data_IF_935050535629
#
_entry.id   IF_935050535629
#
_cell.length_a   1.000
_cell.length_b   1.000
_cell.length_c   1.000
_cell.angle_alpha   90.00
_cell.angle_beta   90.00
_cell.angle_gamma   90.00
#
_symmetry.space_group_name_H-M   'P 1'
#
loop_
_entity.id
_entity.type
_entity.pdbx_description
1 polymer ?
#
# COMPACT_ATOMS: atom_id res chain seq x y z
N UNK A 1 -10.27 24.49 7.34
CA UNK A 1 -11.82 23.38 7.07
C UNK A 1 -10.91 22.07 7.34
N UNK A 2 -11.40 21.35 8.17
CA UNK A 2 -10.69 20.55 8.78
C UNK A 2 -11.55 19.44 8.20
N UNK A 3 -10.66 18.32 7.50
CA UNK A 3 -11.03 17.10 7.16
C UNK A 3 -11.08 16.19 8.06
N UNK A 4 -11.94 15.44 8.63
CA UNK A 4 -12.00 14.09 9.43
C UNK A 4 -12.12 12.63 9.09
N UNK A 5 -10.97 11.97 9.54
CA UNK A 5 -11.18 10.61 9.14
C UNK A 5 -12.48 10.23 10.44
N UNK A 6 -13.00 8.86 9.76
CA UNK A 6 -14.45 8.60 10.42
C UNK A 6 -14.49 7.14 10.61
N UNK A 7 -13.82 6.03 9.78
CA UNK A 7 -13.81 5.06 10.15
C UNK A 7 -11.94 4.50 9.37
N UNK A 8 -11.66 3.38 9.14
CA UNK A 8 -10.27 2.82 8.62
C UNK A 8 -10.39 1.02 8.67
N UNK A 9 -10.97 0.78 7.44
CA UNK A 9 -10.83 -0.93 7.09
C UNK A 9 -9.89 -1.48 7.83
N UNK A 10 -8.87 -1.14 6.85
CA UNK A 10 -7.18 -1.83 7.12
C UNK A 10 -6.45 -1.27 8.77
N UNK A 11 -6.08 -1.86 9.43
CA UNK A 11 -5.60 -2.00 10.72
C UNK A 11 -4.17 -1.28 10.42
N UNK A 12 -3.76 -2.05 9.99
CA UNK A 12 -2.37 -2.04 9.00
C UNK A 12 -1.93 -1.20 8.11
N UNK A 13 -1.14 -0.52 7.10
CA UNK A 13 -1.05 -0.04 6.17
C UNK A 13 -0.36 -1.25 5.17
N UNK A 14 -0.73 -1.61 4.28
CA UNK A 14 -0.58 -3.06 3.32
C UNK A 14 0.35 -2.26 2.33
N UNK A 15 1.29 -1.40 2.68
CA UNK A 15 2.61 -0.66 2.08
C UNK A 15 3.71 -1.53 2.08
N UNK A 16 4.28 -2.17 1.57
CA UNK A 16 5.58 -3.03 1.43
C UNK A 16 6.89 -2.42 1.34
N UNK A 17 7.97 -2.82 1.38
CA UNK A 17 9.19 -2.34 -0.02
C UNK A 17 9.44 -3.41 -0.15
N UNK A 18 9.80 -3.61 -0.99
CA UNK A 18 10.60 -4.87 -2.01
C UNK A 18 12.01 -4.67 -2.32
N UNK A 19 12.87 -5.82 -2.29
CA UNK A 19 14.05 -6.58 -2.50
C UNK A 19 13.89 -7.55 -3.89
N UNK A 20 15.16 -7.98 -4.08
CA UNK A 20 15.47 -8.89 -5.24
C UNK A 20 16.03 -10.08 -3.88
N UNK A 21 15.42 -11.77 -4.31
CA UNK A 21 16.41 -12.18 -3.34
C UNK A 21 17.39 -12.76 -3.65
N UNK A 22 18.64 -13.01 -2.29
CA UNK A 22 19.75 -13.08 -2.62
C UNK A 22 21.16 -12.21 -3.56
N UNK A 23 20.34 -11.02 -3.42
CA UNK A 23 21.26 -9.94 -3.76
C UNK A 23 21.62 -8.83 -2.43
N UNK A 24 22.09 -9.16 -1.52
CA UNK A 24 22.24 -8.73 -0.30
C UNK A 24 21.18 -7.24 0.21
N UNK A 25 19.96 -7.40 -0.30
CA UNK A 25 18.90 -6.93 0.70
C UNK A 25 18.12 -7.42 0.89
N UNK A 26 18.68 -8.49 2.03
CA UNK A 26 17.37 -9.53 2.36
C UNK A 26 17.02 -9.42 3.56
N UNK A 27 17.48 -8.74 4.45
CA UNK A 27 17.03 -7.89 5.84
C UNK A 27 16.28 -6.86 5.70
N UNK A 28 15.75 -6.06 6.22
CA UNK A 28 15.13 -4.68 6.40
C UNK A 28 16.46 -3.57 6.91
N UNK A 29 17.46 -4.37 7.67
CA UNK A 29 18.63 -3.44 8.05
C UNK A 29 19.48 -3.01 6.81
N UNK A 30 19.19 -3.68 5.66
CA UNK A 30 20.12 -3.87 4.30
C UNK A 30 19.39 -2.80 3.64
N UNK A 31 18.68 -3.02 3.81
CA UNK A 31 17.48 -1.73 2.35
C UNK A 31 18.22 -0.49 2.10
N UNK A 32 18.93 0.09 3.44
CA UNK A 32 19.19 1.62 2.95
C UNK A 32 20.67 1.56 2.78
N UNK A 33 21.71 0.59 2.25
CA UNK A 33 22.49 0.37 1.41
C UNK A 33 22.03 -0.13 -0.51
N UNK A 34 20.75 -0.01 -0.43
CA UNK A 34 20.26 0.11 -1.70
C UNK A 34 21.04 1.32 -2.54
N UNK A 35 21.18 0.63 -4.11
CA UNK A 35 21.88 1.94 -4.95
C UNK A 35 20.37 2.66 -5.25
N UNK A 36 19.41 2.36 -5.10
CA UNK A 36 17.67 3.43 -5.72
C UNK A 36 16.47 2.58 -5.10
N UNK A 37 16.10 4.02 -4.90
CA UNK A 37 14.37 3.40 -4.08
C UNK A 37 13.88 3.94 -4.91
N UNK A 38 13.09 3.32 -5.46
CA UNK A 38 11.76 3.31 -6.32
C UNK A 38 10.28 3.36 -5.82
N UNK A 39 10.46 4.87 -5.65
CA UNK A 39 9.07 4.89 -5.10
C UNK A 39 7.95 6.23 -5.65
N UNK A 40 7.18 6.02 -5.40
CA UNK A 40 6.10 7.42 -5.93
C UNK A 40 6.06 8.22 -5.33
N UNK A 41 5.00 9.27 -5.37
CA UNK A 41 5.10 10.73 -5.14
C UNK A 41 4.88 10.63 -3.82
N UNK A 42 3.61 10.11 -3.64
CA UNK A 42 2.88 9.75 -2.27
C UNK A 42 3.34 8.87 -1.62
N UNK A 43 4.28 8.28 -1.72
CA UNK A 43 5.43 7.19 -0.89
C UNK A 43 6.71 8.29 -0.37
N UNK A 44 6.85 9.17 -1.46
CA UNK A 44 7.97 9.86 -0.76
C UNK A 44 7.15 11.14 -0.23
N UNK A 45 6.46 11.81 -0.18
CA UNK A 45 5.90 12.92 0.59
C UNK A 45 5.15 11.98 2.48
N UNK A 46 5.23 11.04 2.66
CA UNK A 46 4.70 10.02 3.56
C UNK A 46 6.02 9.03 4.33
N UNK A 47 5.47 8.17 4.02
CA UNK A 47 6.70 7.12 4.54
C UNK A 47 7.82 7.76 4.69
N UNK A 48 8.24 7.49 3.38
CA UNK A 48 9.63 7.74 2.98
C UNK A 48 10.59 8.74 3.94
N UNK A 49 9.75 9.72 4.23
CA UNK A 49 10.06 11.15 5.22
C UNK A 49 10.37 10.49 6.39
N UNK A 50 9.83 9.35 6.62
CA UNK A 50 10.23 8.92 8.20
C UNK A 50 11.13 7.85 7.99
N UNK A 51 11.46 7.16 6.92
CA UNK A 51 12.60 6.54 6.59
C UNK A 51 13.76 7.42 6.52
N UNK A 52 13.60 8.31 6.12
CA UNK A 52 14.53 8.98 6.00
C UNK A 52 15.10 9.75 7.75
N UNK A 53 14.57 9.98 8.25
CA UNK A 53 14.48 10.79 9.49
C UNK A 53 14.78 9.98 10.25
N UNK A 54 14.27 8.69 10.55
CA UNK A 54 14.39 7.64 11.72
C UNK A 54 15.05 6.84 11.45
N UNK A 55 15.33 6.08 10.37
CA UNK A 55 16.08 5.17 10.13
C UNK A 55 17.51 5.41 8.88
N UNK A 56 17.77 6.48 8.59
CA UNK A 56 19.01 7.60 7.93
C UNK A 56 19.14 6.74 6.66
N UNK A 57 17.73 6.48 5.82
CA UNK A 57 17.43 6.39 4.10
C UNK A 57 18.09 7.50 3.82
N UNK A 58 19.10 7.91 2.33
CA UNK A 58 19.22 8.72 1.68
C UNK A 58 18.15 9.13 0.39
N UNK A 59 18.00 10.12 0.97
CA UNK A 59 16.77 10.66 0.04
C UNK A 59 17.15 11.07 -1.47
N UNK A 60 18.89 11.46 -1.42
CA UNK A 60 19.01 11.13 -2.87
C UNK A 60 18.99 9.84 -3.62
N UNK A 61 18.52 9.10 -3.26
CA UNK A 61 18.73 7.69 -4.05
C UNK A 61 17.03 7.38 -4.38
N UNK A 62 16.55 8.31 -4.17
CA UNK A 62 14.76 8.15 -4.45
C UNK A 62 14.82 8.35 -6.27
N UNK A 63 14.26 7.60 -7.10
CA UNK A 63 13.76 7.82 -8.36
C UNK A 63 12.13 7.41 -8.20
N UNK A 64 11.71 8.10 -9.01
CA UNK A 64 10.12 7.94 -9.41
C UNK A 64 9.31 6.55 -9.93
N UNK A 65 8.28 6.30 -9.05
CA UNK A 65 7.57 4.95 -9.38
C UNK A 65 6.56 5.45 -10.58
N UNK A 66 7.07 4.70 -11.56
CA UNK A 66 5.96 4.68 -12.55
C UNK A 66 4.69 3.47 -13.02
N UNK A 67 4.85 2.47 -12.14
CA UNK A 67 3.72 1.72 -11.99
C UNK A 67 3.92 0.64 -12.50
N UNK A 68 5.31 0.50 -12.73
CA UNK A 68 5.91 -0.73 -13.45
C UNK A 68 6.78 -1.61 -12.96
N UNK A 69 7.07 -2.55 -13.02
CA UNK A 69 8.03 -3.56 -12.07
C UNK A 69 9.49 -3.70 -13.10
N UNK A 70 9.38 -3.23 -13.99
CA UNK A 70 10.58 -3.51 -15.37
C UNK A 70 12.15 -2.76 -14.25
N UNK A 71 11.61 -1.40 -13.88
CA UNK A 71 12.86 -1.10 -13.45
C UNK A 71 13.54 -1.70 -12.38
N UNK A 72 12.79 -2.28 -11.25
CA UNK A 72 12.89 -3.05 -10.03
C UNK A 72 13.53 -4.42 -10.67
N UNK A 73 13.16 -5.18 -11.50
CA UNK A 73 13.59 -6.25 -12.17
C UNK A 73 15.02 -6.29 -12.68
N UNK A 74 15.25 -5.22 -13.66
CA UNK A 74 16.44 -4.57 -14.44
C UNK A 74 17.64 -4.11 -13.43
N UNK A 75 17.19 -3.43 -12.04
CA UNK A 75 18.28 -3.33 -10.81
C UNK A 75 18.12 -4.16 -9.59
N UNK A 76 18.91 -5.00 -9.79
CA UNK A 76 19.20 -6.07 -8.74
C UNK A 76 18.89 -5.73 -7.25
N UNK A 77 19.85 -4.48 -7.30
CA UNK A 77 20.54 -4.00 -6.17
C UNK A 77 19.43 -2.32 -6.41
N UNK A 78 18.49 -2.58 -6.23
CA UNK A 78 17.14 -1.43 -5.98
C UNK A 78 16.30 -1.79 -5.14
N UNK A 79 15.10 -1.23 -4.16
CA UNK A 79 14.06 -1.74 -3.64
C UNK A 79 13.36 -0.55 -4.14
N UNK A 80 12.13 -1.32 -4.36
CA UNK A 80 10.68 -0.84 -4.66
C UNK A 80 9.72 -0.68 -3.59
N UNK A 81 9.08 0.21 -3.49
CA UNK A 81 7.46 0.39 -3.44
C UNK A 81 6.76 -0.90 -3.75
N UNK A 82 5.47 -1.08 -2.71
CA UNK A 82 4.36 -1.61 -3.53
C UNK A 82 3.41 -2.07 -2.52
N UNK A 83 2.12 -2.29 -2.63
CA UNK A 83 1.07 -3.24 -2.01
C UNK A 83 1.39 -4.76 -2.15
N UNK A 84 1.17 -5.06 -1.01
CA UNK A 84 1.71 -6.47 -0.21
C UNK A 84 0.42 -7.43 -1.08
N UNK A 85 -0.72 -7.52 -2.00
CA UNK A 85 -0.96 -8.07 -2.41
C UNK A 85 -0.79 -8.02 -4.06
N UNK A 86 -0.18 -6.81 -4.72
CA UNK A 86 -0.18 -6.63 -6.26
C UNK A 86 1.16 -6.41 -6.69
N UNK A 87 2.15 -5.75 -5.93
CA UNK A 87 3.27 -5.24 -6.70
C UNK A 87 3.98 -6.71 -6.61
N UNK A 88 4.24 -7.45 -5.79
CA UNK A 88 5.24 -8.93 -5.74
C UNK A 88 4.90 -9.70 -6.43
N UNK A 89 2.74 -10.09 -6.84
CA UNK A 89 2.53 -10.96 -8.10
C UNK A 89 3.10 -10.05 -9.12
N UNK A 90 2.76 -8.67 -9.25
CA UNK A 90 3.24 -8.19 -10.89
C UNK A 90 5.06 -8.85 -11.02
N UNK A 91 5.71 -8.71 -10.24
CA UNK A 91 7.33 -9.19 -10.11
C UNK A 91 7.15 -10.50 -10.59
N UNK A 92 6.51 -11.20 -9.89
CA UNK A 92 6.71 -12.65 -9.79
C UNK A 92 6.18 -13.60 -11.35
N UNK A 93 4.82 -12.82 -12.21
CA UNK A 93 4.56 -12.73 -13.90
C UNK A 93 5.74 -12.39 -14.64
N UNK A 94 6.29 -11.09 -14.30
CA UNK A 94 7.31 -10.56 -15.26
C UNK A 94 8.38 -11.03 -15.17
N UNK A 95 9.29 -11.22 -13.99
CA UNK A 95 10.53 -11.44 -13.55
C UNK A 95 11.17 -12.64 -13.27
N UNK A 96 9.89 -13.55 -12.99
CA UNK A 96 9.95 -15.31 -12.88
C UNK A 96 10.41 -15.06 -11.43
N UNK A 97 10.49 -14.49 -10.56
CA UNK A 97 10.73 -14.67 -9.28
C UNK A 97 9.99 -13.70 -8.33
N UNK A 98 9.75 -14.21 -6.58
CA UNK A 98 9.01 -13.72 -5.38
C UNK A 98 10.05 -12.75 -4.67
N UNK A 99 9.66 -11.40 -4.92
CA UNK A 99 10.77 -10.57 -4.38
C UNK A 99 10.87 -10.69 -2.78
N UNK A 100 11.62 -10.65 -2.04
CA UNK A 100 11.22 -10.20 -0.36
C UNK A 100 10.40 -8.87 0.18
N UNK A 101 9.48 -9.38 0.62
CA UNK A 101 8.49 -8.13 1.09
C UNK A 101 8.64 -7.87 2.66
N UNK A 102 8.55 -6.42 2.78
CA UNK A 102 8.78 -5.88 3.96
C UNK A 102 8.10 -4.87 4.61
N UNK A 103 6.97 -5.46 4.69
CA UNK A 103 5.63 -4.79 5.89
C UNK A 103 6.07 -3.30 6.44
N UNK A 104 5.61 -2.03 5.97
CA UNK A 104 6.21 -1.12 6.73
C UNK A 104 5.73 -1.20 7.95
N UNK A 105 4.73 -1.57 8.24
CA UNK A 105 3.75 -1.79 9.61
C UNK A 105 4.55 -2.19 10.82
N UNK A 106 5.41 -3.40 10.31
CA UNK A 106 5.82 -4.33 10.79
C UNK A 106 7.15 -3.67 11.89
N UNK A 107 7.79 -2.73 11.08
CA UNK A 107 8.63 -2.00 11.56
C UNK A 107 8.98 -0.48 11.55
N UNK A 108 7.80 0.12 12.26
CA UNK A 108 7.15 1.01 12.83
C UNK A 108 6.59 2.15 12.37
N UNK A 109 6.32 1.89 10.85
CA UNK A 109 5.53 2.73 10.08
C UNK A 109 3.98 2.38 10.18
N UNK A 110 3.13 2.21 11.65
CA UNK A 110 2.03 1.19 11.97
C UNK A 110 0.91 2.46 11.51
N UNK A 111 0.74 3.25 10.20
CA UNK A 111 -0.59 3.88 9.68
C UNK A 111 -1.52 3.14 9.66
N UNK A 112 -3.22 3.58 9.50
CA UNK A 112 -4.27 2.77 9.24
C UNK A 112 -4.29 3.14 7.62
N UNK A 113 -5.17 2.50 6.98
CA UNK A 113 -5.78 2.52 5.20
C UNK A 113 -6.96 1.84 5.18
N UNK A 114 -7.04 2.53 3.89
CA UNK A 114 -8.46 2.42 3.33
C UNK A 114 -9.58 3.26 4.31
N UNK A 115 -9.15 4.37 4.68
CA UNK A 115 -9.61 5.50 5.99
C UNK A 115 -10.87 5.64 5.11
N UNK A 116 -12.11 6.15 5.75
CA UNK A 116 -13.21 6.91 5.29
C UNK A 116 -13.29 7.93 5.75
N UNK A 117 -13.14 9.06 4.83
CA UNK A 117 -12.53 10.77 5.03
C UNK A 117 -14.12 12.05 4.73
N UNK A 118 -14.43 12.70 5.69
CA UNK A 118 -15.49 13.98 5.48
C UNK A 118 -14.97 14.77 6.04
N UNK A 119 -15.52 15.42 5.86
CA UNK A 119 -15.60 17.20 5.93
C UNK A 119 -16.04 17.67 7.19
N UNK A 120 -15.33 18.36 7.93
CA UNK A 120 -16.20 18.54 9.33
C UNK A 120 -17.70 19.27 9.18
N UNK A 121 -18.03 19.73 8.12
CA UNK A 121 -18.76 20.11 8.07
C UNK A 121 -20.37 19.11 7.31
N UNK A 122 -20.08 18.19 6.83
CA UNK A 122 -20.55 16.96 6.89
C UNK A 122 -21.17 16.04 7.69
N UNK A 123 -20.04 15.97 8.80
CA UNK A 123 -20.29 15.73 10.02
C UNK A 123 -21.33 16.42 10.54
N UNK A 124 -21.36 17.73 10.94
CA UNK A 124 -21.87 18.79 11.36
C UNK A 124 -23.20 18.69 11.00
N UNK A 125 -23.25 18.78 9.26
CA UNK A 125 -24.98 19.01 8.76
C UNK A 125 -25.85 18.18 8.54
N UNK A 126 -25.12 16.89 8.43
CA UNK A 126 -25.27 15.42 7.85
C UNK A 126 -24.98 14.50 8.40
N UNK A 127 -24.87 14.27 9.66
CA UNK A 127 -24.51 13.24 10.49
C UNK A 127 -24.96 11.80 9.92
N UNK A 128 -26.01 12.23 9.75
CA UNK A 128 -26.81 10.65 9.78
C UNK A 128 -26.44 10.08 8.33
N UNK A 129 -25.81 10.94 7.59
CA UNK A 129 -25.07 10.28 6.29
C UNK A 129 -24.16 9.91 6.28
N UNK A 130 -23.12 10.13 7.42
CA UNK A 130 -21.73 10.06 7.78
C UNK A 130 -22.08 8.54 8.19
N UNK A 131 -23.08 8.14 8.91
CA UNK A 131 -23.46 6.85 10.33
C UNK A 131 -23.76 6.03 8.95
N UNK A 132 -24.72 6.51 8.31
CA UNK A 132 -25.08 5.41 7.10
C UNK A 132 -24.03 4.65 6.43
N UNK A 133 -23.23 5.73 5.83
CA UNK A 133 -21.91 5.14 4.77
C UNK A 133 -21.41 4.09 5.75
N UNK A 134 -20.33 4.44 6.95
CA UNK A 134 -19.57 3.81 8.00
C UNK A 134 -20.21 2.73 7.91
N UNK A 135 -21.29 2.32 8.90
CA UNK A 135 -21.75 1.38 8.75
C UNK A 135 -22.52 0.00 7.60
N UNK A 136 -22.67 0.95 6.61
CA UNK A 136 -23.04 0.17 5.20
C UNK A 136 -21.64 -0.50 4.88
N UNK A 137 -20.68 0.35 4.39
CA UNK A 137 -19.39 -0.22 4.46
C UNK A 137 -18.95 -1.30 5.28
N UNK A 138 -18.58 -1.21 7.04
CA UNK A 138 -18.82 -2.06 7.45
C UNK A 138 -19.57 -3.58 7.57
N UNK A 139 -20.84 -3.26 7.11
CA UNK A 139 -21.28 -4.73 6.67
C UNK A 139 -20.98 -5.07 5.17
N UNK A 140 -20.89 -4.32 4.30
CA UNK A 140 -20.37 -4.86 3.33
C UNK A 140 -19.25 -5.86 3.11
N UNK A 141 -17.89 -5.45 4.44
CA UNK A 141 -17.06 -6.01 4.39
C UNK A 141 -17.04 -7.11 5.25
N UNK A 142 -17.72 -6.85 6.13
CA UNK A 142 -17.81 -8.14 6.86
C UNK A 142 -18.72 -9.14 5.99
N UNK A 143 -19.69 -9.02 5.34
CA UNK A 143 -20.67 -10.14 4.52
C UNK A 143 -19.46 -10.48 3.56
N UNK A 144 -18.29 -10.06 2.65
CA UNK A 144 -17.70 -10.04 1.83
C UNK A 144 -16.81 -10.89 2.10
N UNK A 145 -16.01 -10.81 3.46
CA UNK A 145 -15.02 -11.50 4.22
C UNK A 145 -15.68 -12.79 4.75
N UNK A 146 -16.71 -12.93 5.26
CA UNK A 146 -17.62 -13.99 6.34
C UNK A 146 -18.82 -14.87 5.65
N UNK A 147 -19.17 -14.04 4.95
CA UNK A 147 -20.40 -14.62 3.54
C UNK A 147 -20.16 -15.20 2.43
N UNK A 148 -21.30 -15.56 1.50
CA UNK A 148 -21.00 -15.39 0.14
C UNK A 148 -21.06 -14.32 -0.51
N UNK A 149 -19.57 -14.22 -1.14
CA UNK A 149 -18.94 -12.99 -2.07
C UNK A 149 -19.41 -13.28 -3.52
N UNK A 150 -20.04 -14.12 -4.06
CA UNK A 150 -19.60 -14.75 -5.30
C UNK A 150 -20.52 -13.28 -6.13
N UNK A 151 -21.59 -12.73 -5.62
CA UNK A 151 -22.33 -11.98 -6.22
C UNK A 151 -21.14 -10.90 -6.66
N UNK A 152 -20.32 -9.93 -5.01
CA UNK A 152 -19.71 -9.15 -5.27
C UNK A 152 -18.65 -9.51 -6.59
N UNK A 153 -17.78 -10.32 -6.32
CA UNK A 153 -16.97 -11.00 -7.37
C UNK A 153 -17.15 -11.10 -8.80
N UNK A 154 -18.68 -11.52 -8.77
CA UNK A 154 -19.43 -11.36 -10.61
C UNK A 154 -19.44 -9.58 -10.91
N UNK A 155 -19.61 -8.69 -9.94
CA UNK A 155 -19.96 -7.22 -10.08
C UNK A 155 -18.40 -7.05 -10.36
N UNK A 156 -17.18 -6.74 -9.34
CA UNK A 156 -15.69 -6.36 -9.44
C UNK A 156 -15.30 -6.59 -11.04
N UNK A 157 -15.54 -8.05 -11.14
CA UNK A 157 -14.97 -8.97 -12.31
C UNK A 157 -15.65 -7.49 -13.81
N UNK A 158 -17.34 -7.61 -14.27
CA UNK A 158 -17.79 -7.16 -14.51
C UNK A 158 -17.08 -5.57 -14.73
N UNK A 159 -17.12 -5.04 -13.82
CA UNK A 159 -16.61 -3.29 -13.60
C UNK A 159 -15.06 -3.31 -13.81
N UNK A 160 -14.32 -4.26 -13.33
CA UNK A 160 -12.87 -4.69 -13.83
C UNK A 160 -12.61 -5.52 -14.92
N UNK A 161 -12.60 -5.94 -16.22
CA UNK A 161 -12.56 -6.82 -17.12
C UNK A 161 -10.78 -7.62 -16.93
N UNK A 162 -10.35 -6.48 -16.41
CA UNK A 162 -8.85 -7.15 -16.46
C UNK A 162 -7.91 -7.61 -15.55
N UNK A 163 -9.24 -8.03 -14.31
CA UNK A 163 -8.86 -8.71 -13.12
C UNK A 163 -9.46 -10.75 -13.54
N UNK A 164 -8.65 -11.07 -14.12
CA UNK A 164 -8.70 -12.58 -14.34
C UNK A 164 -7.79 -13.23 -13.20
#
# INVERSE_FOLDING_TARGET
IAMRVVAADFQKDPQVIMSQPGQGLDKWEDLKNADQYILGDEGAQTFFQWMVTELGFDAAKRVPYTFNPAPFIANKKSIQQGYVTSEPFAVQKAGGFVPNQFLLADYGWNTYATTVEVMQDTIDKRPEVVQCFVDGSAKGWYNYLYGDNKAANDLIKKDNPDMT
#
